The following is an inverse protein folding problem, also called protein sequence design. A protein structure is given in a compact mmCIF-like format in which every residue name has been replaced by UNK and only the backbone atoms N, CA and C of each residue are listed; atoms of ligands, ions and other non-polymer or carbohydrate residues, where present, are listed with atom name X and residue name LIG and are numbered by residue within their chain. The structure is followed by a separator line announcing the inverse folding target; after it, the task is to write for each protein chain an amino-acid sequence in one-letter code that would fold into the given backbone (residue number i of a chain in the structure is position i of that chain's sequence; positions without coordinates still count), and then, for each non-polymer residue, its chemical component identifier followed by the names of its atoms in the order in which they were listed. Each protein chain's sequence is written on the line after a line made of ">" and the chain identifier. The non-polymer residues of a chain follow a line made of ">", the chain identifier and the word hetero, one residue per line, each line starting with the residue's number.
data_IF_623234050575
#
_entry.id   IF_623234050575
#
_cell.length_a   1.000
_cell.length_b   1.000
_cell.length_c   1.000
_cell.angle_alpha   90.00
_cell.angle_beta   90.00
_cell.angle_gamma   90.00
#
_symmetry.space_group_name_H-M   'P 1'
#
loop_
_entity.id
_entity.type
_entity.pdbx_description
1 polymer ?
#
# COMPACT_ATOMS: atom_id res chain seq x y z
N UNK A 1 38.65 4.90 -6.36
CA UNK A 1 37.58 5.15 -6.77
C UNK A 1 36.83 3.78 -6.63
N UNK A 2 35.35 4.11 -6.53
CA UNK A 2 34.55 2.60 -5.87
C UNK A 2 34.17 2.13 -7.25
N UNK A 3 34.54 0.67 -7.15
CA UNK A 3 34.14 0.12 -7.85
C UNK A 3 32.71 -1.03 -7.95
N UNK A 4 32.27 -0.87 -9.44
CA UNK A 4 30.68 -1.19 -9.86
C UNK A 4 31.19 -2.11 -11.48
N UNK A 5 30.29 -3.27 -10.62
CA UNK A 5 30.35 -4.36 -11.59
C UNK A 5 29.47 -4.31 -12.86
N UNK A 6 29.14 -3.74 -13.13
CA UNK A 6 28.28 -3.56 -14.23
C UNK A 6 28.71 -3.58 -15.72
N UNK A 7 29.96 -3.34 -15.87
CA UNK A 7 30.89 -2.86 -16.94
C UNK A 7 30.17 -2.08 -17.74
N UNK A 8 30.00 -2.04 -18.69
CA UNK A 8 29.19 -0.74 -19.74
C UNK A 8 28.01 -0.16 -19.14
N UNK A 9 27.19 -0.99 -18.83
CA UNK A 9 25.72 -0.62 -18.06
C UNK A 9 25.69 0.37 -17.13
N UNK A 10 24.80 1.48 -17.28
CA UNK A 10 24.58 2.87 -16.04
C UNK A 10 24.14 2.16 -14.97
N UNK A 11 24.09 2.62 -13.72
CA UNK A 11 23.67 2.32 -12.62
C UNK A 11 21.63 2.70 -12.41
N UNK A 12 21.60 3.31 -13.87
CA UNK A 12 20.11 4.12 -13.88
C UNK A 12 19.40 2.95 -14.74
N UNK A 13 20.04 2.54 -16.13
CA UNK A 13 19.68 1.35 -16.69
C UNK A 13 19.41 -0.22 -16.09
N UNK A 14 20.72 -0.01 -14.66
CA UNK A 14 19.94 -1.39 -14.14
C UNK A 14 18.86 -1.12 -13.43
N UNK A 15 19.23 0.00 -12.45
CA UNK A 15 17.32 -0.24 -11.70
C UNK A 15 16.61 -0.46 -12.51
N UNK A 16 16.13 0.26 -14.22
CA UNK A 16 15.27 0.36 -15.19
C UNK A 16 15.11 -1.68 -15.11
N UNK A 17 15.67 -2.24 -15.53
CA UNK A 17 16.00 -3.68 -15.84
C UNK A 17 15.57 -4.30 -14.37
N UNK A 18 15.96 -3.76 -13.33
CA UNK A 18 15.39 -4.35 -12.05
C UNK A 18 13.79 -3.95 -11.75
N UNK A 19 13.47 -3.29 -12.13
CA UNK A 19 11.79 -2.58 -12.00
C UNK A 19 11.37 -3.59 -13.17
N UNK A 20 11.71 -3.81 -14.50
CA UNK A 20 10.98 -4.48 -15.15
C UNK A 20 11.13 -6.24 -14.78
N UNK A 21 11.77 -7.07 -14.34
CA UNK A 21 12.56 -7.80 -13.81
C UNK A 21 11.78 -8.29 -12.06
N UNK A 22 11.15 -7.21 -11.61
CA UNK A 22 10.39 -7.17 -10.59
C UNK A 22 8.56 -6.93 -10.85
N UNK A 23 8.32 -7.24 -11.91
CA UNK A 23 6.82 -7.24 -12.80
C UNK A 23 6.52 -5.77 -13.00
N UNK A 24 7.44 -4.77 -13.32
CA UNK A 24 6.93 -3.17 -12.72
C UNK A 24 6.89 -2.13 -11.26
N UNK A 25 7.57 -3.18 -10.63
CA UNK A 25 7.61 -3.09 -9.20
C UNK A 25 8.78 -2.36 -8.98
N UNK A 26 8.67 -1.06 -7.95
CA UNK A 26 9.87 -0.65 -7.71
C UNK A 26 11.03 -1.27 -7.00
N UNK A 27 12.48 -1.15 -6.55
CA UNK A 27 13.10 -1.50 -5.92
C UNK A 27 13.62 -1.00 -5.06
N UNK A 28 14.38 -1.32 -3.90
CA UNK A 28 14.89 -0.56 -2.88
C UNK A 28 16.42 -0.43 -3.28
N UNK A 29 16.91 0.67 -2.83
CA UNK A 29 18.29 0.71 -3.08
C UNK A 29 19.00 -0.07 -2.55
N UNK A 30 19.32 -0.68 -1.80
CA UNK A 30 20.12 -1.81 -1.30
C UNK A 30 19.99 -3.06 -1.95
N UNK A 31 18.71 -3.78 -2.82
CA UNK A 31 18.87 -4.19 -3.71
C UNK A 31 19.89 -3.92 -4.94
N UNK A 32 19.57 -2.57 -5.36
CA UNK A 32 20.09 -2.07 -6.17
C UNK A 32 21.65 -1.71 -6.14
N UNK A 33 22.26 -1.59 -5.35
CA UNK A 33 23.26 -1.73 -4.59
C UNK A 33 24.19 -2.92 -4.76
N UNK A 34 23.46 -3.60 -4.40
CA UNK A 34 24.28 -5.48 -4.04
C UNK A 34 23.90 -5.99 -5.61
N UNK A 35 23.36 -5.63 -6.48
CA UNK A 35 23.45 -6.33 -7.79
C UNK A 35 25.06 -5.33 -8.09
N UNK A 36 24.73 -4.27 -8.46
CA UNK A 36 25.57 -3.09 -8.82
C UNK A 36 27.03 -3.44 -8.37
N UNK A 37 27.31 -3.77 -7.30
CA UNK A 37 28.30 -3.97 -6.03
C UNK A 37 28.76 -5.18 -6.05
N UNK A 38 28.19 -6.34 -6.45
CA UNK A 38 28.51 -7.75 -6.37
C UNK A 38 29.33 -8.03 -7.53
N UNK A 39 30.24 -8.66 -7.38
CA UNK A 39 31.51 -9.37 -8.93
C UNK A 39 30.56 -10.47 -8.67
N UNK A 40 30.42 -11.07 -10.51
CA UNK A 40 30.20 -11.93 -10.77
C UNK A 40 30.80 -13.00 -10.70
N UNK A 41 31.74 -13.02 -10.74
CA UNK A 41 32.86 -14.67 -10.67
C UNK A 41 32.74 -14.52 -9.19
N UNK A 42 32.69 -13.62 -8.08
CA UNK A 42 33.32 -14.45 -6.46
C UNK A 42 31.95 -13.86 -6.02
N UNK A 43 30.70 -13.91 -6.48
CA UNK A 43 29.33 -13.87 -5.94
C UNK A 43 29.87 -12.36 -4.77
N UNK A 44 30.19 -12.04 -4.08
CA UNK A 44 30.91 -10.49 -3.06
C UNK A 44 31.00 -9.74 -4.07
N UNK A 45 30.74 -8.98 -2.47
CA UNK A 45 31.12 -6.99 -2.41
C UNK A 45 32.39 -6.80 -2.44
N UNK A 46 32.95 -6.17 -3.28
CA UNK A 46 34.92 -6.63 -3.23
C UNK A 46 34.61 -4.68 -2.04
N UNK A 47 34.38 -3.95 -2.83
CA UNK A 47 34.25 -2.62 -1.96
C UNK A 47 33.66 -2.38 -0.54
N UNK A 48 34.86 -1.95 0.03
CA UNK A 48 34.50 -2.00 1.69
C UNK A 48 33.44 -1.16 2.49
N UNK A 49 33.64 -0.21 1.61
CA UNK A 49 32.62 0.82 1.94
C UNK A 49 30.97 0.26 1.19
N UNK A 50 30.92 -0.24 0.51
CA UNK A 50 29.56 -0.88 -0.20
C UNK A 50 29.10 -1.56 1.12
N UNK A 51 30.06 -2.85 0.79
CA UNK A 51 30.42 -3.94 1.78
C UNK A 51 29.31 -3.29 3.38
N UNK A 52 30.41 -2.52 3.96
CA UNK A 52 29.93 -1.80 5.27
C UNK A 52 28.53 -1.68 5.53
N UNK A 53 27.55 -0.54 4.18
CA UNK A 53 26.86 -0.41 3.71
C UNK A 53 25.51 -1.33 4.11
N UNK A 54 26.23 -2.67 3.32
CA UNK A 54 25.14 -3.65 3.00
C UNK A 54 24.99 -4.50 4.46
N UNK A 55 25.97 -4.73 4.69
CA UNK A 55 25.90 -5.05 6.05
C UNK A 55 25.68 -4.65 7.20
N UNK A 56 25.58 -3.51 7.27
CA UNK A 56 24.54 -2.25 7.81
C UNK A 56 23.12 -2.57 7.85
N UNK A 57 22.78 -2.32 6.79
CA UNK A 57 21.41 -2.44 6.07
C UNK A 57 20.64 -4.06 6.98
N UNK A 58 21.31 -4.96 6.31
CA UNK A 58 20.60 -6.10 6.73
C UNK A 58 20.60 -6.68 7.93
N UNK A 59 21.78 -6.17 8.99
CA UNK A 59 21.37 -6.46 10.13
C UNK A 59 20.51 -5.63 11.27
N UNK A 60 20.13 -4.38 9.88
CA UNK A 60 18.93 -3.55 10.74
C UNK A 60 17.63 -4.33 10.32
N UNK A 61 17.53 -4.83 9.45
CA UNK A 61 16.49 -5.56 8.57
C UNK A 61 16.50 -7.51 9.65
N UNK A 62 17.39 -8.07 10.11
CA UNK A 62 17.16 -8.76 10.99
C UNK A 62 16.97 -8.27 12.45
N UNK A 63 17.60 -7.37 12.93
CA UNK A 63 16.93 -7.11 14.09
C UNK A 63 15.56 -6.16 14.12
N UNK A 64 15.10 -5.81 13.41
CA UNK A 64 13.28 -5.80 13.20
C UNK A 64 12.74 -6.95 13.06
N UNK A 65 13.38 -8.19 12.43
CA UNK A 65 12.67 -9.38 11.90
C UNK A 65 12.85 -10.19 13.15
N UNK A 66 13.57 -9.61 14.34
CA UNK A 66 13.19 -10.52 15.72
C UNK A 66 11.81 -11.13 16.13
N UNK A 67 11.42 -11.90 16.16
CA UNK A 67 10.06 -11.83 17.77
C UNK A 67 10.68 -11.39 19.03
N UNK A 68 9.97 -10.57 19.33
CA UNK A 68 10.11 -10.50 20.84
C UNK A 68 9.12 -11.87 21.03
N UNK A 69 10.49 -12.82 22.02
CA UNK A 69 9.90 -14.07 22.56
C UNK A 69 9.13 -13.45 23.78
N UNK A 70 8.25 -14.15 24.54
CA UNK A 70 7.79 -15.23 24.21
C UNK A 70 6.49 -15.05 25.18
N UNK A 71 4.95 -14.85 24.20
CA UNK A 71 4.02 -15.29 25.12
C UNK A 71 2.96 -15.72 23.86
N UNK A 72 2.51 -17.03 23.73
CA UNK A 72 1.73 -17.49 23.78
C UNK A 72 0.51 -17.42 22.53
N UNK A 73 0.31 -16.20 21.80
CA UNK A 73 -0.47 -15.61 21.35
C UNK A 73 0.09 -15.90 19.83
N UNK A 74 -0.15 -16.39 18.55
CA UNK A 74 -0.23 -16.11 17.56
C UNK A 74 -0.93 -15.21 16.83
N UNK A 75 0.06 -14.02 16.31
CA UNK A 75 -0.69 -12.92 15.88
C UNK A 75 0.72 -12.15 15.05
N UNK A 76 0.87 -12.92 13.59
CA UNK A 76 2.42 -12.98 13.03
C UNK A 76 3.32 -11.51 13.09
N UNK A 77 4.67 -11.53 13.84
CA UNK A 77 5.38 -10.53 13.74
C UNK A 77 5.82 -10.30 12.03
N UNK A 78 4.69 -9.52 11.47
CA UNK A 78 5.25 -8.20 10.48
C UNK A 78 5.58 -6.92 10.86
N UNK A 79 6.88 -6.43 10.95
CA UNK A 79 7.21 -5.33 10.45
C UNK A 79 8.74 -5.57 9.76
N UNK A 80 8.69 -5.99 8.49
CA UNK A 80 9.36 -5.95 7.76
C UNK A 80 9.53 -4.05 7.49
N UNK A 81 10.89 -3.89 7.95
CA UNK A 81 10.96 -2.55 7.08
C UNK A 81 10.39 -2.23 5.92
N UNK A 82 9.79 -1.02 6.03
CA UNK A 82 9.90 -0.37 4.44
C UNK A 82 10.89 0.04 3.51
N UNK A 83 10.56 0.06 2.58
CA UNK A 83 10.84 0.01 1.28
C UNK A 83 11.81 1.70 1.45
N UNK A 84 10.63 2.42 1.97
CA UNK A 84 11.19 3.98 2.42
C UNK A 84 12.61 4.04 3.66
N UNK A 85 12.12 3.30 4.16
CA UNK A 85 12.84 3.25 5.05
C UNK A 85 14.24 2.37 4.92
N UNK A 86 14.17 1.24 4.11
CA UNK A 86 15.53 1.28 3.76
C UNK A 86 16.72 2.29 2.63
N UNK A 87 15.30 2.82 1.86
CA UNK A 87 16.03 3.82 0.97
C UNK A 87 16.72 5.05 2.08
N UNK A 88 16.40 5.75 2.76
CA UNK A 88 16.58 6.75 3.83
C UNK A 88 18.10 5.92 4.39
N UNK A 89 17.84 4.52 5.11
CA UNK A 89 19.14 4.22 5.50
C UNK A 89 20.22 3.93 4.74
N UNK A 90 20.09 3.92 3.54
CA UNK A 90 20.90 3.48 2.48
C UNK A 90 21.77 4.92 2.26
N UNK A 91 20.66 6.19 1.86
CA UNK A 91 20.85 7.37 1.49
C UNK A 91 21.57 8.41 2.74
N UNK A 92 21.82 7.77 4.35
CA UNK A 92 22.67 8.70 5.04
C UNK A 92 23.66 7.78 4.81
N UNK A 93 24.27 6.28 4.93
CA UNK A 93 24.88 5.47 5.41
C UNK A 93 25.75 5.58 3.80
N UNK A 94 25.54 5.40 3.25
CA UNK A 94 26.80 6.22 1.47
C UNK A 94 26.95 7.20 1.53
N UNK A 95 28.19 7.49 1.21
CA UNK A 95 28.99 8.51 0.86
C UNK A 95 28.29 9.51 0.07
N UNK A 96 28.32 10.64 0.16
CA UNK A 96 28.12 12.19 -0.85
C UNK A 96 29.45 12.30 -1.78
N UNK A 97 29.05 12.46 -2.43
CA UNK A 97 30.34 13.41 -3.76
C UNK A 97 29.43 14.98 -4.02
N UNK A 98 30.57 16.00 -4.07
CA UNK A 98 30.29 17.13 -4.26
C UNK A 98 29.15 17.45 -5.54
N UNK A 99 27.75 18.26 -5.05
CA UNK A 99 26.79 18.24 -5.85
C UNK A 99 25.77 17.13 -5.58
N UNK A 100 26.25 16.78 -4.10
CA UNK A 100 24.91 15.62 -3.51
C UNK A 100 24.62 14.28 -4.44
N UNK A 101 25.19 14.08 -5.28
CA UNK A 101 25.37 12.38 -5.77
C UNK A 101 25.34 11.29 -5.24
N UNK A 102 25.09 10.48 -4.39
CA UNK A 102 25.39 9.21 -3.91
C UNK A 102 26.52 8.39 -4.71
N UNK A 103 27.48 8.27 -3.87
CA UNK A 103 28.78 7.34 -4.25
C UNK A 103 28.00 5.78 -4.66
N UNK A 104 28.46 5.92 -5.70
CA UNK A 104 27.90 3.94 -6.38
C UNK A 104 26.24 3.92 -6.69
N UNK A 105 25.77 5.36 -6.59
CA UNK A 105 24.45 5.49 -7.17
C UNK A 105 24.14 6.94 -8.45
N UNK A 106 23.11 6.93 -9.43
CA UNK A 106 22.46 7.55 -10.02
C UNK A 106 22.37 8.77 -8.85
N UNK A 107 22.00 9.63 -9.66
CA UNK A 107 21.16 11.10 -8.78
C UNK A 107 19.96 10.74 -8.99
N UNK A 108 18.92 11.19 -7.85
CA UNK A 108 17.43 10.32 -7.56
C UNK A 108 16.80 11.46 -8.53
N UNK A 109 15.67 11.59 -9.44
CA UNK A 109 15.28 12.16 -10.36
C UNK A 109 14.33 13.64 -9.44
N UNK A 110 13.71 12.64 -8.19
CA UNK A 110 13.39 13.44 -7.12
C UNK A 110 14.73 14.95 -6.33
N UNK A 111 15.84 14.86 -6.93
CA UNK A 111 17.24 15.62 -6.53
C UNK A 111 17.24 16.44 -7.79
N UNK A 112 16.71 16.40 -9.22
CA UNK A 112 17.06 17.09 -10.31
C UNK A 112 16.06 19.00 -9.34
N UNK A 113 17.13 20.14 -9.31
CA UNK A 113 16.58 21.49 -8.82
C UNK A 113 15.60 21.01 -10.40
N UNK A 114 14.44 21.78 -9.83
CA UNK A 114 13.26 21.79 -10.35
C UNK A 114 13.46 23.03 -11.63
N UNK A 115 14.40 22.36 -12.74
CA UNK A 115 14.79 23.05 -13.86
C UNK A 115 13.73 23.77 -14.59
N UNK A 116 13.41 24.99 -13.92
CA UNK A 116 12.08 26.04 -14.18
C UNK A 116 11.98 26.40 -15.78
N UNK A 117 12.41 25.39 -16.59
CA UNK A 117 11.95 25.83 -18.38
C UNK A 117 11.79 24.45 -19.16
N UNK A 118 11.22 23.10 -17.92
CA UNK A 118 10.57 22.30 -18.94
C UNK A 118 9.37 22.42 -18.80
N UNK A 119 8.32 23.14 -19.08
CA UNK A 119 6.89 22.97 -19.18
C UNK A 119 6.79 21.80 -19.43
N UNK A 120 6.07 20.99 -18.65
CA UNK A 120 5.34 19.48 -18.97
C UNK A 120 4.42 19.36 -20.03
N UNK A 121 5.13 19.24 -21.59
CA UNK A 121 4.46 19.35 -22.83
C UNK A 121 3.40 17.72 -22.52
N UNK A 122 2.26 18.38 -22.08
CA UNK A 122 1.04 17.48 -21.73
C UNK A 122 0.54 16.97 -23.40
N UNK A 123 0.79 16.28 -23.64
CA UNK A 123 0.08 15.58 -25.22
C UNK A 123 -1.71 15.95 -24.58
N UNK A 124 -1.89 16.88 -25.78
CA UNK A 124 -3.42 17.70 -25.78
C UNK A 124 -4.61 16.63 -25.55
N UNK A 125 -4.29 15.12 -26.70
CA UNK A 125 -5.42 14.14 -26.00
C UNK A 125 -5.31 13.41 -25.08
N UNK A 126 -3.94 13.02 -24.04
CA UNK A 126 -4.12 12.80 -22.61
C UNK A 126 -5.14 13.62 -21.82
N UNK A 127 -4.56 14.87 -22.41
CA UNK A 127 -5.70 15.87 -21.04
C UNK A 127 -6.88 15.43 -21.58
N UNK A 128 -7.01 15.45 -22.48
CA UNK A 128 -8.85 15.29 -22.78
C UNK A 128 -9.20 14.00 -21.95
N UNK A 129 -8.74 12.97 -22.50
CA UNK A 129 -9.24 11.71 -21.63
C UNK A 129 -8.92 11.73 -20.39
N UNK A 130 -8.00 12.13 -20.05
CA UNK A 130 -8.04 12.56 -17.97
C UNK A 130 -9.43 13.47 -17.73
N UNK A 131 -9.93 14.31 -18.65
CA UNK A 131 -10.82 15.16 -18.27
C UNK A 131 -12.09 14.38 -18.44
N UNK A 132 -12.38 13.62 -19.67
CA UNK A 132 -13.44 12.56 -19.20
C UNK A 132 -13.29 11.61 -18.42
N UNK A 133 -12.14 11.03 -18.15
CA UNK A 133 -12.37 10.16 -16.86
C UNK A 133 -13.03 11.20 -16.11
N UNK A 134 -12.41 11.80 -15.32
CA UNK A 134 -12.81 13.39 -14.07
C UNK A 134 -14.15 13.24 -14.23
N UNK A 135 -15.01 13.80 -15.20
CA UNK A 135 -16.52 14.00 -15.73
C UNK A 135 -16.79 12.44 -15.73
N UNK A 136 -16.29 11.12 -16.06
CA UNK A 136 -16.97 9.77 -15.40
C UNK A 136 -17.41 9.54 -13.79
N UNK A 137 -15.92 10.07 -13.42
CA UNK A 137 -15.62 9.64 -11.99
C UNK A 137 -16.79 10.26 -11.34
N UNK A 138 -17.13 11.69 -11.09
CA UNK A 138 -18.02 12.74 -10.66
C UNK A 138 -19.64 12.07 -10.87
N UNK A 139 -19.79 11.89 -12.51
CA UNK A 139 -21.16 10.73 -12.57
C UNK A 139 -21.29 9.69 -11.37
N UNK A 140 -20.14 8.77 -11.68
CA UNK A 140 -20.34 7.75 -11.10
C UNK A 140 -20.34 7.77 -9.62
N UNK A 141 -19.57 8.99 -8.62
CA UNK A 141 -20.18 9.40 -7.59
C UNK A 141 -21.02 10.03 -7.00
N UNK A 142 -22.15 10.91 -8.00
CA UNK A 142 -23.00 10.95 -7.83
C UNK A 142 -24.34 9.95 -7.68
N UNK A 143 -24.29 8.62 -8.54
CA UNK A 143 -24.91 7.58 -8.79
C UNK A 143 -24.94 7.17 -7.09
N UNK A 144 -23.40 6.95 -6.93
CA UNK A 144 -23.33 5.64 -5.48
C UNK A 144 -23.98 6.76 -4.37
N UNK A 145 -23.91 8.40 -4.47
CA UNK A 145 -24.37 8.87 -3.16
C UNK A 145 -25.76 8.78 -3.44
N UNK A 146 -26.81 8.70 -4.47
CA UNK A 146 -27.88 8.32 -4.86
C UNK A 146 -28.57 7.04 -4.25
N UNK A 147 -28.02 5.94 -4.53
CA UNK A 147 -27.75 4.15 -4.50
C UNK A 147 -28.03 4.31 -2.40
N UNK A 148 -26.84 5.00 -1.62
CA UNK A 148 -26.49 4.89 -0.59
C UNK A 148 -28.21 5.29 0.32
N UNK A 149 -28.74 6.94 -0.46
CA UNK A 149 -29.85 7.29 0.32
C UNK A 149 -30.93 6.50 -0.12
N UNK A 150 -30.89 6.05 -1.38
CA UNK A 150 -32.35 5.07 -1.61
C UNK A 150 -31.86 3.86 -0.40
N UNK A 151 -30.97 3.41 -0.44
CA UNK A 151 -30.53 1.97 0.44
C UNK A 151 -30.35 2.59 2.18
N UNK A 152 -30.85 4.11 2.73
CA UNK A 152 -30.98 4.06 3.93
C UNK A 152 -32.60 4.51 4.18
N UNK A 153 -33.10 4.83 2.76
CA UNK A 153 -34.63 5.08 2.83
C UNK A 153 -35.20 3.51 2.83
N UNK A 154 -34.83 2.50 2.46
CA UNK A 154 -35.31 1.40 2.41
C UNK A 154 -34.86 0.64 3.53
N UNK A 155 -33.97 0.45 4.42
CA UNK A 155 -33.73 0.79 5.33
C UNK A 155 -34.28 0.60 6.29
N UNK A 156 -34.64 1.55 6.62
CA UNK A 156 -36.00 2.98 7.65
C UNK A 156 -36.96 2.14 7.69
N UNK A 157 -37.44 2.33 5.83
CA UNK A 157 -39.27 1.63 5.30
C UNK A 157 -38.92 -0.22 6.15
N UNK A 158 -38.23 -0.79 6.06
CA UNK A 158 -38.14 -2.59 6.46
C UNK A 158 -38.15 -2.09 8.24
N UNK A 159 -37.70 -1.39 8.51
CA UNK A 159 -37.62 -1.53 10.32
C UNK A 159 -38.89 -1.14 10.84
N UNK A 160 -39.70 -0.19 9.86
CA UNK A 160 -40.82 0.53 10.64
C UNK A 160 -41.98 -0.44 10.28
N UNK A 161 -41.72 -1.66 9.08
CA UNK A 161 -42.70 -2.89 8.31
C UNK A 161 -42.09 -3.69 9.85
N UNK A 162 -40.98 -4.03 10.06
CA UNK A 162 -41.06 -4.90 11.30
C UNK A 162 -41.36 -4.83 12.57
N UNK A 163 -41.44 -3.57 12.95
CA UNK A 163 -42.22 -3.22 14.17
C UNK A 163 -43.91 -3.15 14.26
N UNK A 164 -44.27 -2.82 13.03
CA UNK A 164 -45.30 -2.97 12.82
C UNK A 164 -46.03 -4.57 12.93
N UNK A 165 -45.29 -5.90 12.03
CA UNK A 165 -45.54 -6.96 12.44
C UNK A 165 -45.27 -7.48 13.73
N UNK A 166 -44.47 -7.05 14.17
CA UNK A 166 -44.62 -7.50 16.00
C UNK A 166 -45.63 -6.97 16.77
N UNK A 167 -45.74 -5.91 16.38
CA UNK A 167 -47.10 -5.11 16.84
C UNK A 167 -48.56 -6.22 16.85
N UNK A 168 -48.58 -6.25 15.57
CA UNK A 168 -49.82 -7.17 15.08
C UNK A 168 -49.53 -8.45 15.83
N UNK A 169 -48.26 -9.03 15.79
CA UNK A 169 -48.13 -10.44 16.32
C UNK A 169 -48.42 -10.45 17.73
N UNK A 170 -48.07 -9.47 18.86
CA UNK A 170 -48.67 -9.03 20.23
C UNK A 170 -49.86 -9.46 20.11
N UNK A 171 -50.76 -8.02 19.06
CA UNK A 171 -52.30 -8.01 19.70
C UNK A 171 -52.90 -9.33 18.82
N UNK A 172 -51.89 -10.22 18.11
CA UNK A 172 -52.98 -11.52 17.77
C UNK A 172 -52.86 -12.90 18.78
N UNK A 173 -51.60 -12.62 19.57
CA UNK A 173 -51.23 -13.78 20.67
C UNK A 173 -52.22 -12.74 22.15
N UNK A 174 -52.25 -11.70 22.31
CA UNK A 174 -53.70 -11.38 23.17
C UNK A 174 -55.20 -11.87 23.10
N UNK A 175 -55.27 -11.39 21.63
CA UNK A 175 -56.71 -12.24 21.24
C UNK A 175 -57.11 -14.24 21.65
N UNK A 176 -55.90 -14.63 20.94
CA UNK A 176 -55.70 -15.74 21.18
C UNK A 176 -55.88 -16.39 22.86
N UNK A 177 -55.01 -15.77 23.55
CA UNK A 177 -55.24 -15.74 25.33
C UNK A 177 -56.47 -15.68 25.85
N UNK A 178 -57.18 -14.72 25.32
CA UNK A 178 -58.90 -14.15 25.75
C UNK A 178 -59.31 -15.05 25.18
N UNK A 179 -59.32 -15.78 23.81
CA UNK A 179 -60.21 -16.85 23.33
C UNK A 179 -60.29 -18.34 24.28
N UNK A 180 -59.17 -18.29 24.80
CA UNK A 180 -58.68 -19.51 25.22
C UNK A 180 -59.01 -19.87 27.01
N UNK A 181 -59.28 -18.64 27.58
CA UNK A 181 -59.94 -17.89 28.92
C UNK A 181 -61.82 -18.12 28.70
N UNK A 182 -61.90 -17.89 27.57
CA UNK A 182 -63.63 -17.89 27.47
C UNK A 182 -63.84 -19.36 27.45
N UNK A 183 -62.96 -19.95 26.73
CA UNK A 183 -63.53 -21.93 26.46
C UNK A 183 -63.10 -22.63 27.90
N UNK A 184 -61.93 -21.85 28.34
CA UNK A 184 -62.04 -22.87 29.88
C UNK A 184 -63.04 -22.25 30.87
N UNK A 185 -63.63 -20.94 30.83
CA UNK A 185 -64.62 -20.33 31.98
C UNK A 185 -66.10 -21.22 31.26
N UNK A 186 -66.22 -21.81 29.94
CA UNK A 186 -67.68 -22.04 29.95
C UNK A 186 -67.74 -24.13 29.86
N UNK A 187 -66.27 -24.32 30.39
CA UNK A 187 -66.51 -25.91 30.63
C UNK A 187 -66.62 -25.91 32.29
N UNK A 188 -66.60 -25.00 33.15
CA UNK A 188 -66.70 -25.61 34.25
C UNK A 188 -68.22 -24.90 35.26
#
# INVERSE_FOLDING_TARGET
>A
MYVHNLGACSMSTKEDELIEANDGNPVDRLQLIKVAHTNKTTGQIQDPVIRGVVDLVEAEIVSQSQPLSDDGDSTGASTNLSLLQINEMVEKAVPKRKGGRLVGLARRASSYPASSSQAPYADPMILEELHDKDERIGALEEQNTTILSENATIRSENATILAELASQKKFNTEIMQKLDRLMSSSSS
#
